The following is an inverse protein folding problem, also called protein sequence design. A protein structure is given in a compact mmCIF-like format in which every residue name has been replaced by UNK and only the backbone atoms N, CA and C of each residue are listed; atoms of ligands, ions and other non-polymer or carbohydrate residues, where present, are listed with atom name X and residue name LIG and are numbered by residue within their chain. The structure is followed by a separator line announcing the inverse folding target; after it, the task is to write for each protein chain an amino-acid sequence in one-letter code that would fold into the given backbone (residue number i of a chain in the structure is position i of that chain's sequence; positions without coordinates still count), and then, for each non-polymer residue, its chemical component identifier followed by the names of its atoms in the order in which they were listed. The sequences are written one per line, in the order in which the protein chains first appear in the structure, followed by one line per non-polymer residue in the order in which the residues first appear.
data_IF_903064405053
#
_entry.id   IF_903064405053
#
_cell.length_a   1.000
_cell.length_b   1.000
_cell.length_c   1.000
_cell.angle_alpha   90.00
_cell.angle_beta   90.00
_cell.angle_gamma   90.00
#
_symmetry.space_group_name_H-M   'P 1'
#
loop_
_entity.id
_entity.type
_entity.pdbx_description
1 polymer ?
#
# COMPACT_ATOMS: atom_id res chain seq x y z
N UNK A 1 -14.24 36.98 32.30
CA UNK A 1 -13.61 36.93 31.83
C UNK A 1 -13.49 35.28 31.13
N UNK A 2 -13.83 34.70 29.86
CA UNK A 2 -13.81 33.28 30.01
C UNK A 2 -12.74 33.37 28.79
N UNK A 3 -11.63 32.31 29.55
CA UNK A 3 -10.31 31.68 28.61
C UNK A 3 -10.92 30.35 28.39
N UNK A 4 -11.65 30.23 27.13
CA UNK A 4 -11.82 28.77 26.86
C UNK A 4 -10.86 28.35 26.15
N UNK A 5 -9.74 27.31 26.81
CA UNK A 5 -9.07 26.72 26.26
C UNK A 5 -9.53 25.78 25.05
N UNK A 6 -9.57 26.03 23.83
CA UNK A 6 -10.06 24.90 22.98
C UNK A 6 -9.45 23.26 22.85
N UNK A 7 -9.69 22.74 23.73
CA UNK A 7 -8.41 21.36 23.07
C UNK A 7 -8.71 21.12 21.95
N UNK A 8 -7.96 20.81 20.71
CA UNK A 8 -8.54 20.32 19.33
C UNK A 8 -8.11 18.55 19.93
N UNK A 9 -9.12 18.11 20.19
CA UNK A 9 -9.45 16.73 20.23
C UNK A 9 -9.37 16.22 18.31
N UNK A 10 -8.07 15.65 18.43
CA UNK A 10 -7.89 14.44 16.70
C UNK A 10 -9.36 13.60 16.97
N UNK A 11 -10.19 14.16 16.40
CA UNK A 11 -11.43 12.59 15.97
C UNK A 11 -10.71 11.46 15.55
N UNK A 12 -10.36 10.95 16.45
CA UNK A 12 -10.03 9.36 15.61
C UNK A 12 -11.32 8.55 15.13
N UNK A 13 -11.04 8.91 14.28
CA UNK A 13 -11.82 8.49 12.89
C UNK A 13 -11.78 6.47 12.86
N UNK A 14 -12.76 5.95 14.01
CA UNK A 14 -12.02 4.50 14.12
C UNK A 14 -13.48 3.93 13.15
N UNK A 15 -12.39 3.34 11.88
CA UNK A 15 -13.66 2.90 10.91
C UNK A 15 -12.88 1.62 10.70
N UNK A 16 -13.72 0.20 11.67
CA UNK A 16 -13.41 -1.22 11.27
C UNK A 16 -13.33 -2.04 10.38
N UNK A 17 -12.15 -1.92 9.25
CA UNK A 17 -11.80 -2.53 7.89
C UNK A 17 -11.97 -4.25 8.54
N UNK A 18 -12.75 -5.28 7.80
CA UNK A 18 -12.80 -6.63 8.45
C UNK A 18 -11.56 -6.88 8.56
N UNK A 19 -10.70 -7.23 9.54
CA UNK A 19 -9.42 -7.58 9.81
C UNK A 19 -9.21 -6.95 11.07
N UNK A 20 -9.85 -6.05 11.65
CA UNK A 20 -9.85 -5.58 13.08
C UNK A 20 -8.54 -4.20 12.50
N UNK A 21 -8.28 -3.72 11.06
CA UNK A 21 -7.71 -2.54 10.47
C UNK A 21 -8.30 -1.06 10.82
N UNK A 22 -7.42 -0.71 12.16
CA UNK A 22 -7.97 0.49 12.48
C UNK A 22 -7.06 1.64 11.55
N UNK A 23 -7.75 2.24 10.89
CA UNK A 23 -7.29 3.25 10.05
C UNK A 23 -7.07 4.76 10.61
N UNK A 24 -6.27 5.16 10.92
CA UNK A 24 -6.26 6.64 11.64
C UNK A 24 -5.43 7.82 10.18
N UNK A 25 -5.28 8.53 11.10
CA UNK A 25 -4.19 10.16 10.01
C UNK A 25 -3.45 10.23 10.71
N UNK A 26 -2.25 10.70 10.76
CA UNK A 26 -0.81 11.00 10.84
C UNK A 26 -1.22 12.88 11.23
N UNK A 27 -0.28 13.17 11.79
CA UNK A 27 0.08 14.58 11.16
C UNK A 27 -0.17 15.40 10.12
N UNK A 28 0.24 14.69 9.09
CA UNK A 28 0.37 14.75 7.66
C UNK A 28 -1.01 15.25 6.97
N UNK A 29 -2.03 14.68 7.95
CA UNK A 29 -3.67 14.02 7.23
C UNK A 29 -3.19 12.65 6.11
N UNK A 30 -2.52 12.04 6.27
CA UNK A 30 -2.19 10.45 5.49
C UNK A 30 -3.13 9.54 6.28
N UNK A 31 -3.59 8.79 5.75
CA UNK A 31 -4.27 7.64 6.10
C UNK A 31 -3.07 6.46 6.64
N UNK A 32 -3.17 6.00 7.96
CA UNK A 32 -2.41 5.35 8.90
C UNK A 32 -3.07 3.76 9.23
N UNK A 33 -2.33 2.83 9.23
CA UNK A 33 -2.83 1.90 9.54
C UNK A 33 -1.65 0.48 10.10
N UNK A 34 -1.49 -0.42 11.26
CA UNK A 34 -0.67 -1.41 11.02
C UNK A 34 -0.95 -3.30 10.59
N UNK A 35 -0.04 -3.69 10.24
CA UNK A 35 -0.20 -5.13 10.14
C UNK A 35 0.84 -5.76 10.58
N UNK A 36 0.74 -7.33 11.19
CA UNK A 36 1.45 -8.02 11.83
C UNK A 36 2.11 -8.67 10.59
N UNK A 37 3.31 -9.12 10.39
CA UNK A 37 3.76 -10.15 9.13
C UNK A 37 3.43 -11.42 10.18
N UNK A 38 3.10 -12.18 8.75
CA UNK A 38 3.19 -14.04 9.03
C UNK A 38 3.75 -14.44 8.40
N UNK A 39 4.84 -13.69 7.79
CA UNK A 39 6.22 -14.62 6.95
C UNK A 39 5.49 -15.64 5.93
N UNK A 40 4.37 -15.84 5.77
CA UNK A 40 4.15 -15.89 4.25
C UNK A 40 5.05 -16.10 2.99
N UNK A 41 4.90 -17.25 2.31
CA UNK A 41 5.62 -17.38 0.46
C UNK A 41 4.72 -17.05 -0.16
N UNK A 42 5.22 -16.26 -1.59
CA UNK A 42 3.99 -15.81 -2.32
C UNK A 42 2.86 -16.74 -3.11
N UNK A 43 3.13 -18.56 -2.89
CA UNK A 43 2.37 -18.73 -3.07
C UNK A 43 1.47 -18.83 -1.44
N UNK A 44 1.66 -18.98 -0.80
CA UNK A 44 0.49 -19.45 0.67
C UNK A 44 -0.40 -17.58 0.30
N UNK A 45 0.37 -16.75 -0.33
CA UNK A 45 -0.51 -15.24 -0.15
C UNK A 45 -1.06 -15.55 -0.89
N UNK A 46 -1.12 -16.41 -2.15
CA UNK A 46 -1.79 -16.51 -3.45
C UNK A 46 -2.80 -17.05 -3.24
N UNK A 47 -3.16 -18.53 -2.21
CA UNK A 47 -4.16 -19.25 -2.22
C UNK A 47 -4.90 -18.79 -0.60
N UNK A 48 -4.29 -17.47 -0.04
CA UNK A 48 -5.03 -16.77 1.20
C UNK A 48 -6.05 -15.52 0.23
N UNK A 49 -5.60 -15.35 -1.13
CA UNK A 49 -6.51 -14.45 -1.76
C UNK A 49 -7.27 -14.71 -2.75
N UNK A 50 -6.94 -16.52 -2.40
CA UNK A 50 -7.83 -17.19 -3.99
C UNK A 50 -9.08 -17.70 -2.82
N UNK A 51 -8.76 -18.15 -1.81
CA UNK A 51 -9.83 -18.57 -0.89
C UNK A 51 -10.62 -17.65 0.11
N UNK A 52 -10.10 -16.05 0.14
CA UNK A 52 -11.04 -15.44 0.12
C UNK A 52 -11.83 -14.91 -0.58
N UNK A 53 -12.14 -15.25 -1.80
CA UNK A 53 -12.49 -14.78 -3.18
C UNK A 53 -11.86 -13.49 -3.48
N UNK A 54 -10.50 -12.94 -3.22
CA UNK A 54 -9.85 -11.83 -3.66
C UNK A 54 -9.47 -12.31 -5.04
N UNK A 55 -9.75 -11.72 -6.71
CA UNK A 55 -9.16 -12.01 -7.49
C UNK A 55 -7.72 -11.53 -7.94
N UNK A 56 -6.63 -12.19 -8.20
CA UNK A 56 -5.63 -11.95 -8.43
C UNK A 56 -5.03 -11.94 -10.00
N UNK A 57 -4.66 -10.89 -10.42
CA UNK A 57 -4.02 -10.71 -11.63
C UNK A 57 -3.02 -11.69 -12.25
N UNK A 58 -3.04 -11.94 -13.77
CA UNK A 58 -1.90 -13.32 -14.45
C UNK A 58 -0.33 -12.67 -13.58
N UNK A 59 0.14 -11.16 -14.03
CA UNK A 59 1.48 -10.48 -13.64
C UNK A 59 1.24 -10.78 -12.55
N UNK A 60 0.53 -10.39 -11.41
CA UNK A 60 0.92 -9.88 -9.79
C UNK A 60 0.59 -11.81 -9.54
N UNK A 61 0.07 -12.81 -10.35
CA UNK A 61 0.54 -13.82 -9.76
C UNK A 61 2.03 -14.58 -9.93
N UNK A 62 2.44 -14.13 -11.27
CA UNK A 62 3.63 -14.47 -11.88
C UNK A 62 4.61 -13.79 -10.42
N UNK A 63 4.52 -12.76 -10.21
CA UNK A 63 5.52 -11.58 -9.06
C UNK A 63 5.34 -12.66 -8.16
N UNK A 64 3.80 -13.00 -7.18
CA UNK A 64 4.12 -13.66 -6.15
C UNK A 64 4.72 -15.49 -6.22
N UNK A 65 4.68 -15.83 -7.80
CA UNK A 65 4.88 -17.42 -7.59
C UNK A 65 6.82 -17.02 -8.52
N UNK A 66 7.32 -15.92 -8.16
CA UNK A 66 8.66 -15.91 -8.74
C UNK A 66 9.56 -16.51 -8.17
N UNK A 67 10.74 -16.94 -8.43
CA UNK A 67 11.79 -17.90 -8.06
C UNK A 67 13.17 -17.23 -8.29
N UNK A 68 14.26 -17.95 -7.05
CA UNK A 68 15.49 -17.33 -7.34
C UNK A 68 15.65 -15.60 -6.76
N UNK A 69 16.89 -15.39 -7.35
CA UNK A 69 17.70 -14.01 -6.39
C UNK A 69 16.79 -12.80 -6.81
N UNK A 70 16.08 -11.87 -5.92
CA UNK A 70 15.14 -11.03 -5.85
C UNK A 70 13.71 -11.65 -6.06
N UNK A 71 13.12 -12.57 -6.18
CA UNK A 71 11.91 -12.87 -5.95
C UNK A 71 11.21 -12.29 -4.64
N UNK A 72 9.96 -12.35 -4.89
CA UNK A 72 8.90 -12.45 -3.81
C UNK A 72 9.49 -12.95 -2.58
N UNK A 73 9.51 -14.28 -2.24
CA UNK A 73 10.14 -15.32 -1.43
C UNK A 73 11.54 -14.29 -1.02
N UNK A 74 13.00 -13.89 -1.85
CA UNK A 74 14.13 -13.89 -1.30
C UNK A 74 13.79 -12.30 -0.51
N UNK A 75 13.07 -11.43 -1.08
CA UNK A 75 13.04 -10.03 -0.52
C UNK A 75 11.87 -9.27 0.21
N UNK A 76 10.65 -10.32 -0.30
CA UNK A 76 9.17 -9.61 0.22
C UNK A 76 8.30 -10.05 1.08
N UNK A 77 8.76 -11.02 2.09
CA UNK A 77 7.96 -11.69 2.90
C UNK A 77 8.16 -10.69 4.06
N UNK A 78 7.07 -10.39 4.76
CA UNK A 78 7.24 -9.94 6.27
C UNK A 78 7.69 -10.80 7.00
N UNK A 79 8.40 -10.10 8.55
CA UNK A 79 9.01 -11.11 9.17
C UNK A 79 8.02 -11.27 10.22
N UNK A 80 7.80 -12.66 11.02
CA UNK A 80 6.61 -13.33 11.52
C UNK A 80 6.63 -12.58 13.19
N UNK A 81 5.76 -11.83 13.34
CA UNK A 81 5.33 -11.55 14.08
C UNK A 81 6.02 -9.85 14.70
N UNK A 82 6.21 -9.43 13.50
CA UNK A 82 7.11 -8.15 13.50
C UNK A 82 5.43 -7.38 13.14
N UNK A 83 5.62 -5.68 13.83
CA UNK A 83 4.92 -4.42 13.10
C UNK A 83 4.66 -3.73 12.55
N UNK A 84 4.54 -3.87 11.08
CA UNK A 84 4.50 -2.73 10.22
C UNK A 84 3.50 -1.68 9.73
N UNK A 85 4.06 -0.46 10.53
CA UNK A 85 3.34 0.92 9.76
C UNK A 85 3.12 0.78 8.39
N UNK A 86 1.88 1.25 8.07
CA UNK A 86 1.82 1.45 6.52
C UNK A 86 0.58 3.06 6.94
N UNK A 87 1.23 3.67 5.93
CA UNK A 87 1.27 5.21 5.23
C UNK A 87 0.52 4.97 3.76
N UNK A 88 -0.67 5.50 3.62
CA UNK A 88 -1.22 5.71 2.38
C UNK A 88 -1.03 7.23 1.96
N UNK A 89 -0.12 7.29 0.98
CA UNK A 89 -0.26 8.96 0.22
C UNK A 89 -1.02 9.23 -1.07
N UNK A 90 -1.71 10.60 -0.78
CA UNK A 90 -2.41 10.60 -2.30
C UNK A 90 -1.33 11.01 -3.32
N UNK A 91 -1.76 10.56 -4.52
CA UNK A 91 -0.86 10.90 -5.43
C UNK A 91 -1.36 12.28 -5.84
N UNK A 92 -1.64 13.27 -5.28
CA UNK A 92 -2.49 14.40 -5.25
C UNK A 92 -1.27 15.16 -4.25
N UNK A 93 -0.65 14.70 -3.42
CA UNK A 93 0.68 15.07 -2.74
C UNK A 93 1.75 15.38 -3.98
N UNK A 94 1.79 15.14 -5.08
CA UNK A 94 2.51 16.31 -6.12
C UNK A 94 1.14 16.78 -7.29
N UNK A 95 1.67 18.22 -7.22
CA UNK A 95 -0.12 18.92 -7.76
C UNK A 95 0.55 18.95 -9.25
N UNK A 96 1.06 18.77 -10.12
CA UNK A 96 1.06 18.42 -11.78
C UNK A 96 1.32 16.99 -11.85
N UNK A 97 0.48 16.81 -13.18
CA UNK A 97 -0.14 15.33 -13.33
C UNK A 97 1.57 15.21 -14.04
N UNK A 98 2.07 15.70 -14.83
CA UNK A 98 3.35 15.46 -15.35
C UNK A 98 4.29 15.36 -14.27
N UNK A 99 4.36 15.71 -13.44
CA UNK A 99 5.24 14.88 -12.45
C UNK A 99 4.80 14.47 -11.43
N UNK A 100 3.87 13.99 -11.81
CA UNK A 100 3.58 12.44 -10.46
C UNK A 100 4.02 11.51 -11.05
N UNK A 101 5.73 11.18 -11.25
CA UNK A 101 6.23 10.02 -11.47
C UNK A 101 6.38 9.19 -10.32
N UNK A 102 6.95 7.65 -10.49
CA UNK A 102 7.07 7.26 -9.96
C UNK A 102 8.09 7.35 -8.72
N UNK A 103 9.36 8.07 -9.50
CA UNK A 103 10.39 8.19 -8.80
C UNK A 103 10.28 9.71 -7.86
N UNK A 104 9.95 10.82 -8.24
CA UNK A 104 9.02 12.07 -7.86
C UNK A 104 8.04 11.47 -6.22
N UNK A 105 7.55 10.44 -6.74
CA UNK A 105 6.18 10.10 -5.88
C UNK A 105 7.36 9.29 -4.18
N UNK A 106 8.17 8.51 -4.80
CA UNK A 106 9.67 8.10 -3.39
C UNK A 106 10.17 9.21 -2.91
N UNK A 107 10.69 10.00 -3.55
CA UNK A 107 11.06 11.55 -3.30
C UNK A 107 10.17 11.88 -2.41
N UNK A 108 9.28 12.53 -2.77
CA UNK A 108 8.32 13.38 -2.08
C UNK A 108 8.33 12.26 -0.73
N UNK A 109 7.86 11.10 -0.82
CA UNK A 109 7.58 10.46 0.63
C UNK A 109 8.84 9.93 1.58
N UNK A 110 9.63 10.34 1.13
CA UNK A 110 11.45 10.04 1.88
C UNK A 110 11.64 11.11 2.23
N UNK A 111 11.94 12.12 1.46
CA UNK A 111 12.16 13.45 1.60
C UNK A 111 10.88 14.54 2.69
N UNK A 112 10.16 14.29 2.12
CA UNK A 112 9.23 15.25 3.59
C UNK A 112 8.59 14.75 4.27
N UNK A 113 8.45 13.61 4.09
CA UNK A 113 7.75 12.80 5.32
C UNK A 113 8.07 11.58 5.96
N UNK A 114 9.38 11.51 5.08
CA UNK A 114 10.33 10.07 6.13
C UNK A 114 9.81 9.00 6.27
N UNK A 115 9.08 8.50 5.49
CA UNK A 115 8.49 7.26 4.93
C UNK A 115 9.92 6.59 3.76
N UNK A 116 9.20 5.14 4.02
CA UNK A 116 10.27 4.36 3.38
C UNK A 116 9.24 3.07 2.59
N UNK A 117 10.30 2.40 1.62
CA UNK A 117 9.94 1.57 0.25
C UNK A 117 8.98 0.52 1.35
N UNK A 118 7.62 0.03 0.76
CA UNK A 118 6.78 -1.05 1.43
C UNK A 118 7.50 -2.66 0.81
N UNK A 119 7.46 -3.31 1.41
CA UNK A 119 7.06 -4.78 1.25
C UNK A 119 6.04 -5.31 0.23
N UNK A 120 6.25 -5.54 -0.80
CA UNK A 120 5.45 -6.70 -1.40
C UNK A 120 4.84 -7.67 -1.00
N UNK A 121 4.97 -7.62 0.19
CA UNK A 121 4.36 -8.73 0.96
C UNK A 121 3.33 -8.01 2.14
N UNK A 122 3.55 -6.65 2.30
CA UNK A 122 1.73 -5.86 2.72
C UNK A 122 0.97 -6.06 1.99
N UNK A 123 1.05 -6.06 0.39
CA UNK A 123 -0.06 -6.19 -0.16
C UNK A 123 -1.60 -7.09 0.27
N UNK A 124 -1.27 -8.39 0.34
CA UNK A 124 -2.16 -9.51 0.21
C UNK A 124 -3.46 -8.91 1.77
N UNK A 125 -2.24 -7.85 3.07
CA UNK A 125 -3.35 -7.74 4.26
C UNK A 125 -3.94 -6.48 4.26
N UNK A 126 -4.17 -6.06 2.89
CA UNK A 126 -5.04 -4.88 2.52
C UNK A 126 -5.96 -5.35 1.04
N UNK A 127 -5.56 -6.28 0.74
CA UNK A 127 -6.82 -7.74 -0.48
C UNK A 127 -8.14 -7.68 0.52
N UNK A 128 -8.36 -6.69 0.94
CA UNK A 128 -9.73 -7.18 1.38
C UNK A 128 -10.90 -6.35 0.80
N UNK A 129 -12.48 -6.49 0.22
CA UNK A 129 -13.62 -6.21 -0.01
C UNK A 129 -14.35 -4.68 0.46
N UNK A 130 -14.09 -5.24 1.73
CA UNK A 130 -14.92 -3.56 2.52
C UNK A 130 -13.67 -2.50 2.72
N UNK A 131 -12.25 -3.01 2.87
CA UNK A 131 -11.16 -2.17 2.84
C UNK A 131 -11.39 -1.58 1.37
N UNK A 132 -11.55 -2.18 0.40
CA UNK A 132 -11.47 -1.71 -0.93
C UNK A 132 -12.86 -0.61 -1.04
N UNK A 133 -13.84 -1.17 -0.52
CA UNK A 133 -15.27 -0.49 -0.97
C UNK A 133 -14.93 0.61 0.04
N UNK A 134 -14.33 1.24 1.24
CA UNK A 134 -13.91 2.17 1.87
C UNK A 134 -13.38 2.88 0.85
N UNK A 135 -12.03 2.30 0.40
CA UNK A 135 -11.61 3.27 -0.65
C UNK A 135 -12.02 4.30 -1.75
N UNK A 136 -12.72 3.19 -2.46
CA UNK A 136 -13.88 3.28 -3.69
C UNK A 136 -14.34 4.77 -2.95
N UNK A 137 -15.37 4.60 -1.90
CA UNK A 137 -16.20 5.29 -1.44
C UNK A 137 -15.66 7.41 -1.23
N UNK A 138 -14.31 6.97 -0.64
CA UNK A 138 -13.59 8.32 -0.57
C UNK A 138 -12.96 8.80 -1.49
N UNK A 139 -13.39 8.09 -2.92
CA UNK A 139 -12.68 8.53 -4.33
C UNK A 139 -11.52 8.09 -4.50
N UNK A 140 -10.64 7.03 -4.22
CA UNK A 140 -9.60 6.62 -4.48
C UNK A 140 -9.77 5.01 -5.33
N UNK A 141 -9.79 5.51 -6.30
CA UNK A 141 -9.90 3.96 -7.43
C UNK A 141 -8.63 2.97 -7.76
N UNK A 142 -7.18 3.19 -6.78
CA UNK A 142 -6.50 2.18 -6.92
C UNK A 142 -5.58 2.27 -5.46
N UNK A 143 -4.57 1.57 -5.23
CA UNK A 143 -3.50 1.53 -4.54
C UNK A 143 -2.56 1.21 -5.16
N UNK A 144 -0.98 1.46 -5.01
CA UNK A 144 0.30 0.96 -5.13
C UNK A 144 1.11 1.15 -4.32
N UNK A 145 1.54 -0.30 -4.52
CA UNK A 145 2.74 -0.79 -3.31
C UNK A 145 4.08 -0.37 -4.26
N UNK A 146 4.80 0.62 -3.82
CA UNK A 146 6.31 0.90 -4.57
C UNK A 146 6.90 0.44 -3.86
N UNK A 147 7.30 -1.23 -3.59
CA UNK A 147 8.06 -2.05 -3.50
C UNK A 147 9.32 -1.81 -4.33
N UNK A 148 10.35 -2.25 -4.27
CA UNK A 148 11.40 -2.81 -5.11
C UNK A 148 11.05 -3.93 -5.85
N UNK A 149 11.51 -3.77 -7.10
CA UNK A 149 11.30 -4.78 -8.45
C UNK A 149 11.31 -6.03 -7.49
N UNK A 150 10.53 -6.75 -7.78
CA UNK A 150 10.21 -8.52 -8.22
C UNK A 150 10.67 -9.22 -9.30
N UNK A 151 11.79 -9.75 -9.50
CA UNK A 151 12.78 -10.37 -10.54
C UNK A 151 11.66 -11.60 -10.76
N UNK A 152 10.48 -11.23 -11.64
CA UNK A 152 9.92 -12.61 -12.33
C UNK A 152 10.38 -12.74 -13.73
N UNK A 153 9.99 -13.64 -14.47
CA UNK A 153 10.20 -13.75 -15.88
C UNK A 153 10.03 -12.61 -16.85
N UNK A 154 9.28 -11.38 -16.81
CA UNK A 154 9.55 -10.33 -17.33
C UNK A 154 10.55 -9.11 -16.74
N UNK A 155 11.65 -9.00 -17.07
CA UNK A 155 12.51 -8.10 -16.46
C UNK A 155 11.90 -6.48 -16.16
N UNK A 156 11.06 -6.57 -16.47
CA UNK A 156 10.07 -5.21 -16.50
C UNK A 156 9.84 -5.22 -14.29
N UNK A 157 10.43 -3.10 -14.44
CA UNK A 157 10.20 -3.24 -13.05
C UNK A 157 8.60 -3.04 -12.94
N UNK A 158 8.07 -4.08 -12.42
CA UNK A 158 5.78 -3.83 -11.65
C UNK A 158 6.09 -3.47 -10.58
N UNK A 159 5.11 -3.46 -10.03
CA UNK A 159 5.05 -2.73 -8.91
C UNK A 159 2.99 -3.45 -8.37
N UNK A 160 3.00 -4.23 -6.97
CA UNK A 160 1.68 -4.15 -7.06
C UNK A 160 0.51 -3.33 -6.73
N UNK A 161 -0.35 -3.32 -6.93
CA UNK A 161 -1.62 -2.47 -7.62
C UNK A 161 -3.13 -2.77 -7.19
N UNK A 162 -3.74 -2.70 -5.98
CA UNK A 162 -4.85 -2.72 -5.96
C UNK A 162 -6.23 -2.36 -6.60
N UNK A 163 -7.01 -2.91 -7.40
CA UNK A 163 -7.89 -1.96 -7.97
C UNK A 163 -9.31 -1.96 -7.12
N UNK A 164 -9.18 -0.85 -6.22
CA UNK A 164 -10.37 -1.10 -5.36
C UNK A 164 -11.93 -1.09 -5.85
N UNK A 165 -12.19 -0.72 -7.12
CA UNK A 165 -13.70 -0.62 -7.53
C UNK A 165 -13.29 -2.25 -8.15
N UNK A 166 -12.71 -2.66 -8.85
CA UNK A 166 -12.94 -4.27 -9.62
C UNK A 166 -12.85 -5.61 -8.23
N UNK A 167 -11.89 -4.77 -6.80
CA UNK A 167 -10.99 -5.72 -5.74
C UNK A 167 -10.50 -6.59 -6.50
N UNK A 168 -9.70 -6.16 -6.92
CA UNK A 168 -8.69 -7.35 -7.56
C UNK A 168 -7.51 -6.69 -7.02
N UNK A 169 -5.86 -7.88 -6.90
CA UNK A 169 -4.98 -7.69 -7.23
C UNK A 169 -4.40 -7.52 -8.53
N UNK A 170 -3.96 -6.85 -9.24
CA UNK A 170 -3.42 -6.57 -10.32
C UNK A 170 -1.66 -5.90 -10.07
N UNK A 171 -0.68 -6.02 -10.97
CA UNK A 171 0.81 -5.00 -11.25
C UNK A 171 0.39 -4.06 -12.29
N UNK A 172 1.22 -3.26 -12.13
CA UNK A 172 1.07 -1.72 -12.79
C UNK A 172 2.81 -1.65 -13.32
N UNK A 173 3.11 -0.89 -14.33
CA UNK A 173 4.65 -0.72 -14.41
C UNK A 173 4.68 0.43 -13.47
N UNK A 174 6.13 0.17 -12.54
CA UNK A 174 6.48 0.58 -11.30
C UNK A 174 7.87 1.66 -11.65
N UNK A 175 8.30 1.50 -13.07
CA UNK A 175 9.57 2.35 -13.81
C UNK A 175 9.64 3.83 -13.23
N UNK A 176 10.68 4.26 -13.16
CA UNK A 176 11.00 5.43 -12.44
C UNK A 176 10.13 6.99 -13.15
N UNK A 177 9.78 6.75 -14.05
CA UNK A 177 9.32 7.58 -14.83
C UNK A 177 7.77 7.35 -15.55
N UNK A 178 7.21 6.21 -14.80
CA UNK A 178 5.90 6.20 -15.20
C UNK A 178 5.02 6.79 -14.27
N UNK A 179 3.98 7.20 -15.13
CA UNK A 179 2.63 8.66 -14.82
C UNK A 179 1.67 7.77 -14.01
N UNK A 180 1.17 8.87 -12.83
CA UNK A 180 0.20 8.19 -12.48
C UNK A 180 -1.21 9.03 -12.06
N UNK A 181 -2.04 8.53 -12.22
CA UNK A 181 -3.48 9.56 -11.97
C UNK A 181 -3.34 10.23 -10.69
N UNK A 182 -4.32 11.19 -10.08
CA UNK A 182 -4.55 11.89 -9.18
C UNK A 182 -5.45 11.14 -8.13
N UNK A 183 -6.02 10.01 -8.59
CA UNK A 183 -7.03 9.25 -7.85
C UNK A 183 -6.43 7.98 -7.07
N UNK A 184 -4.80 8.10 -7.23
CA UNK A 184 -4.06 6.39 -6.77
C UNK A 184 -3.78 7.14 -5.35
N UNK A 185 -3.95 6.10 -4.44
CA UNK A 185 -2.94 5.90 -3.16
C UNK A 185 -1.61 5.35 -3.07
N UNK A 186 -0.69 5.69 -2.56
CA UNK A 186 0.76 5.27 -2.60
C UNK A 186 0.94 4.56 -1.21
N UNK A 187 0.99 3.34 -1.05
CA UNK A 187 1.59 2.67 0.13
C UNK A 187 2.95 3.20 -0.06
N UNK A 188 3.54 3.08 1.47
CA UNK A 188 4.62 2.95 2.16
C UNK A 188 4.48 2.48 3.42
N UNK A 189 5.87 2.21 4.22
CA UNK A 189 6.03 1.99 4.96
C UNK A 189 6.64 3.54 6.53
N UNK A 190 5.78 3.03 7.41
CA UNK A 190 6.19 4.38 7.81
C UNK A 190 6.86 3.62 9.67
N UNK A 191 7.85 4.67 9.95
CA UNK A 191 8.34 3.82 11.48
C UNK A 191 7.49 4.67 12.45
N UNK A 192 6.35 5.52 12.61
CA UNK A 192 5.65 6.01 13.04
C UNK A 192 4.72 5.14 14.11
N UNK A 193 4.78 4.90 14.95
CA UNK A 193 4.18 4.03 16.07
C UNK A 193 3.48 5.41 16.75
N UNK A 194 2.14 5.31 16.49
CA UNK A 194 1.22 6.29 17.58
C UNK A 194 -0.01 6.93 16.56
#
# INVERSE_FOLDING_TARGET
MISDKTSHKEKEMNFIAPKDIVLKLNKFGHITFSVVGSNLTGREELAELESSGFPVGDHARQMLLSEGKGSYDDVHRLVQGESYGIVLLPGTCIPRDRNRTTINLRTEAIERFGYYSSLAGAVPYVCEPAFCQYMDNIGFRDIVFLHEPIHAADPSSYVFKIMCFERMLSSSPGHPYFLWDCEVLFAFFSIHEG
#
